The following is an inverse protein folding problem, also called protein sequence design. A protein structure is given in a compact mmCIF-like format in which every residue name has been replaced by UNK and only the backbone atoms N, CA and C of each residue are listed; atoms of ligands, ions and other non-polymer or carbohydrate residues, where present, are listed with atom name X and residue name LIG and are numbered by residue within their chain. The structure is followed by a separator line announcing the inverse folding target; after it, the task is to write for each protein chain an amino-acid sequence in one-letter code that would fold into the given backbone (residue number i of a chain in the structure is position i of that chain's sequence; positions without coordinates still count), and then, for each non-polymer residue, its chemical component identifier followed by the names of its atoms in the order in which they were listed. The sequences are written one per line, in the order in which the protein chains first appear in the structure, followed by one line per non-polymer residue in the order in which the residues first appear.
data_IF_830014568169
#
_entry.id   IF_830014568169
#
_cell.length_a   1.000
_cell.length_b   1.000
_cell.length_c   1.000
_cell.angle_alpha   90.00
_cell.angle_beta   90.00
_cell.angle_gamma   90.00
#
_symmetry.space_group_name_H-M   'P 1'
#
loop_
_entity.id
_entity.type
_entity.pdbx_description
1 polymer ?
#
# COMPACT_ATOMS: atom_id res chain seq x y z
N UNK A 1 -27.45 22.16 43.62
CA UNK A 1 -28.40 21.79 42.40
C UNK A 1 -28.41 19.83 42.45
N UNK A 2 -29.59 19.77 42.42
CA UNK A 2 -29.57 18.44 42.05
C UNK A 2 -28.70 17.86 41.00
N UNK A 3 -28.78 18.41 39.87
CA UNK A 3 -27.77 17.77 38.94
C UNK A 3 -26.05 17.56 38.83
N UNK A 4 -26.05 18.42 40.37
CA UNK A 4 -24.55 18.88 40.57
C UNK A 4 -23.75 17.15 41.30
N UNK A 5 -22.40 17.16 40.13
CA UNK A 5 -21.90 15.30 40.76
C UNK A 5 -20.46 16.18 42.00
N UNK A 6 -20.32 15.72 43.07
CA UNK A 6 -19.84 15.85 43.75
C UNK A 6 -18.11 15.10 44.10
N UNK A 7 -17.63 14.24 43.07
CA UNK A 7 -17.02 13.17 42.90
C UNK A 7 -15.59 13.96 42.55
N UNK A 8 -15.74 14.69 41.59
CA UNK A 8 -14.63 15.73 41.03
C UNK A 8 -14.30 16.00 42.05
N UNK A 9 -15.25 17.61 43.45
CA UNK A 9 -14.75 17.98 44.28
C UNK A 9 -14.19 17.19 45.41
N UNK A 10 -14.56 15.87 45.64
CA UNK A 10 -14.07 15.14 46.39
C UNK A 10 -12.81 14.44 46.12
N UNK A 11 -12.32 13.80 45.08
CA UNK A 11 -10.90 13.75 44.31
C UNK A 11 -9.98 14.92 44.66
N UNK A 12 -10.14 16.22 43.35
CA UNK A 12 -9.55 17.03 43.79
C UNK A 12 -9.17 17.87 45.02
N UNK A 13 -10.37 18.07 46.25
CA UNK A 13 -10.39 18.88 47.45
C UNK A 13 -10.74 20.73 46.98
N UNK A 14 -10.89 19.87 46.05
CA UNK A 14 -11.51 21.75 45.46
C UNK A 14 -12.98 21.41 45.72
N UNK A 15 -13.14 23.25 46.29
CA UNK A 15 -14.88 23.34 46.45
C UNK A 15 -15.50 24.40 45.34
N UNK A 16 -16.44 23.82 44.74
CA UNK A 16 -17.52 24.39 43.34
C UNK A 16 -18.30 24.89 44.07
N UNK A 17 -18.00 26.67 43.98
CA UNK A 17 -19.35 27.34 44.73
C UNK A 17 -20.16 27.87 43.95
N UNK A 18 -19.86 28.17 42.74
CA UNK A 18 -20.25 28.76 41.39
C UNK A 18 -20.16 27.93 40.06
N UNK A 19 -21.12 27.81 38.92
CA UNK A 19 -20.75 27.26 38.28
C UNK A 19 -21.65 27.48 36.45
N UNK A 20 -21.25 27.91 35.85
CA UNK A 20 -21.47 28.20 34.49
C UNK A 20 -21.23 27.07 33.36
N UNK A 21 -21.70 26.25 32.75
CA UNK A 21 -21.70 25.36 31.75
C UNK A 21 -22.47 25.96 30.03
N UNK A 22 -21.78 26.21 29.19
CA UNK A 22 -22.34 26.82 27.97
C UNK A 22 -21.85 25.38 26.99
N UNK A 23 -22.79 24.99 25.91
CA UNK A 23 -22.29 24.17 24.87
C UNK A 23 -21.56 25.08 23.89
N UNK A 24 -20.60 24.82 23.34
CA UNK A 24 -19.96 25.01 22.09
C UNK A 24 -20.18 24.27 20.83
N UNK A 25 -20.43 25.48 20.08
CA UNK A 25 -21.26 25.38 18.50
C UNK A 25 -20.16 25.77 17.68
N UNK A 26 -20.75 24.36 16.50
CA UNK A 26 -19.93 25.38 15.34
C UNK A 26 -20.64 25.96 14.34
N UNK A 27 -19.83 26.29 13.35
CA UNK A 27 -20.51 27.05 12.01
C UNK A 27 -21.95 26.37 11.55
N UNK A 28 -21.95 25.36 11.72
CA UNK A 28 -23.62 24.72 11.36
C UNK A 28 -24.56 24.46 12.57
N UNK A 29 -24.29 25.25 13.49
CA UNK A 29 -24.48 25.58 15.09
C UNK A 29 -24.93 24.08 15.39
N UNK A 30 -24.24 22.86 15.19
CA UNK A 30 -24.07 21.58 16.18
C UNK A 30 -22.92 21.86 17.56
N UNK A 31 -23.20 20.47 18.44
CA UNK A 31 -22.64 20.80 19.49
C UNK A 31 -21.35 20.14 19.29
N UNK A 32 -19.69 20.50 19.30
CA UNK A 32 -18.68 20.02 19.32
C UNK A 32 -18.32 19.46 20.11
N UNK A 33 -18.34 20.86 21.38
CA UNK A 33 -17.99 20.30 22.90
C UNK A 33 -18.59 21.35 24.03
N UNK A 34 -18.85 21.30 25.07
CA UNK A 34 -19.09 21.89 26.33
C UNK A 34 -18.10 22.70 26.97
N UNK A 35 -18.14 23.98 27.56
CA UNK A 35 -17.33 24.37 28.82
C UNK A 35 -18.27 24.73 29.63
N UNK A 36 -17.22 24.37 30.68
CA UNK A 36 -17.89 24.61 31.83
C UNK A 36 -16.40 25.24 32.87
N UNK A 37 -17.32 26.80 33.41
CA UNK A 37 -16.30 27.68 34.14
C UNK A 37 -16.93 27.94 35.66
N UNK A 38 -15.86 27.27 36.57
CA UNK A 38 -16.24 27.34 38.14
C UNK A 38 -15.83 28.38 38.66
N UNK A 39 -16.03 28.35 40.34
CA UNK A 39 -15.77 29.82 40.65
C UNK A 39 -15.41 31.08 40.59
N UNK A 40 -16.03 31.90 40.36
CA UNK A 40 -15.99 33.63 39.73
C UNK A 40 -15.09 34.22 41.06
N UNK A 41 -14.27 35.01 40.72
CA UNK A 41 -12.80 34.88 41.51
C UNK A 41 -13.80 36.19 42.64
N UNK A 42 -14.76 36.84 42.62
CA UNK A 42 -14.94 37.80 43.49
C UNK A 42 -16.51 37.11 44.36
N UNK A 43 -16.19 35.64 44.30
CA UNK A 43 -17.20 35.29 45.16
C UNK A 43 -18.66 35.46 45.02
N UNK A 44 -18.63 36.20 43.28
CA UNK A 44 -20.26 36.65 43.41
C UNK A 44 -21.01 35.33 42.51
N UNK A 45 -22.43 35.33 42.30
CA UNK A 45 -22.89 34.46 41.05
C UNK A 45 -22.62 34.95 39.68
N UNK A 46 -22.54 34.31 38.83
CA UNK A 46 -22.27 34.48 37.25
C UNK A 46 -23.57 35.58 37.11
N UNK A 47 -23.62 36.33 35.94
CA UNK A 47 -23.97 37.59 35.54
C UNK A 47 -24.52 37.19 34.23
N UNK A 48 -25.70 37.76 33.68
CA UNK A 48 -25.85 37.69 32.62
C UNK A 48 -24.92 38.48 31.36
N UNK A 49 -24.13 39.17 31.72
CA UNK A 49 -22.77 39.70 30.90
C UNK A 49 -21.75 38.81 30.85
N UNK A 50 -21.90 38.14 32.24
CA UNK A 50 -20.47 37.01 31.83
C UNK A 50 -21.06 36.03 30.97
N UNK A 51 -22.22 35.49 31.15
CA UNK A 51 -22.88 34.92 30.20
C UNK A 51 -22.95 35.19 28.52
N UNK A 52 -23.13 36.90 28.33
CA UNK A 52 -23.06 37.08 27.08
C UNK A 52 -21.28 36.90 26.63
N UNK A 53 -20.64 37.38 27.43
CA UNK A 53 -18.58 37.34 27.04
C UNK A 53 -18.91 35.86 27.36
N UNK A 54 -18.92 34.92 27.64
CA UNK A 54 -18.88 33.42 27.65
C UNK A 54 -19.40 32.85 26.09
N UNK A 55 -20.79 33.15 25.85
CA UNK A 55 -21.33 32.24 24.59
C UNK A 55 -20.68 33.46 23.34
N UNK A 56 -19.98 34.76 23.44
CA UNK A 56 -19.02 35.37 22.58
C UNK A 56 -17.68 34.67 22.26
N UNK A 57 -17.23 34.53 23.32
CA UNK A 57 -16.21 33.68 23.51
C UNK A 57 -16.39 32.08 22.93
N UNK A 58 -17.33 31.16 23.37
CA UNK A 58 -17.39 30.17 22.52
C UNK A 58 -17.33 29.59 20.83
N UNK A 59 -18.29 31.10 20.60
CA UNK A 59 -18.41 30.97 19.07
C UNK A 59 -16.91 31.25 18.32
N UNK A 60 -15.86 31.45 18.94
CA UNK A 60 -14.77 31.64 18.18
C UNK A 60 -14.13 30.11 18.54
N UNK A 61 -14.10 29.74 19.73
CA UNK A 61 -13.56 28.44 20.17
C UNK A 61 -14.24 27.47 19.03
N UNK A 62 -15.51 27.48 19.03
CA UNK A 62 -16.10 26.28 17.93
C UNK A 62 -15.68 26.11 16.62
N UNK A 63 -15.60 27.42 15.88
CA UNK A 63 -14.41 27.59 14.70
C UNK A 63 -13.33 27.27 14.53
N UNK A 64 -12.44 27.28 16.08
CA UNK A 64 -11.22 26.61 16.33
C UNK A 64 -10.94 25.20 16.27
N UNK A 65 -11.81 24.80 17.32
CA UNK A 65 -12.28 23.49 17.17
C UNK A 65 -12.15 22.45 16.30
N UNK A 66 -13.38 23.27 15.49
CA UNK A 66 -13.14 22.34 13.94
C UNK A 66 -12.03 22.33 12.81
N UNK A 67 -11.64 24.10 12.65
CA UNK A 67 -10.42 23.59 12.44
C UNK A 67 -9.33 23.04 12.81
N UNK A 68 -9.02 22.78 14.32
CA UNK A 68 -8.19 21.59 14.17
C UNK A 68 -8.36 20.41 14.21
N UNK A 69 -9.39 19.80 14.13
CA UNK A 69 -10.18 18.43 13.64
C UNK A 69 -9.85 18.23 12.52
N UNK A 70 -10.67 19.21 11.62
CA UNK A 70 -10.63 19.13 10.17
C UNK A 70 -9.06 19.08 9.88
N UNK A 71 -7.98 19.84 10.40
CA UNK A 71 -6.84 19.83 10.42
C UNK A 71 -5.79 18.42 10.19
N UNK A 72 -6.53 17.90 11.78
CA UNK A 72 -5.50 16.73 11.95
C UNK A 72 -6.27 15.42 11.18
N UNK A 73 -7.76 15.46 10.93
CA UNK A 73 -8.13 14.80 9.99
C UNK A 73 -7.23 14.64 8.52
N UNK A 74 -7.17 15.94 8.00
CA UNK A 74 -6.57 16.15 6.66
C UNK A 74 -4.87 15.90 6.67
N UNK A 75 -4.44 15.74 7.89
CA UNK A 75 -2.74 15.26 8.21
C UNK A 75 -2.88 13.74 8.11
N UNK A 76 -3.62 13.33 8.74
CA UNK A 76 -3.47 11.72 8.96
C UNK A 76 -3.64 11.08 6.91
N UNK A 77 -4.63 11.90 6.47
CA UNK A 77 -4.70 11.39 5.10
C UNK A 77 -3.78 11.96 4.17
N UNK A 78 -2.93 13.13 4.60
CA UNK A 78 -1.80 13.64 3.94
C UNK A 78 -0.60 12.60 3.93
N UNK A 79 -1.15 12.08 5.39
CA UNK A 79 0.66 11.24 5.40
C UNK A 79 0.51 10.01 4.67
N UNK A 80 -0.42 9.25 4.67
CA UNK A 80 -1.18 8.46 3.69
C UNK A 80 -0.81 8.27 2.39
N UNK A 81 -1.43 9.60 1.81
CA UNK A 81 -1.38 9.90 0.48
C UNK A 81 0.67 10.49 0.14
N UNK A 82 0.95 10.99 1.19
CA UNK A 82 3.01 10.75 1.02
C UNK A 82 3.40 9.65 1.01
N UNK A 83 3.06 8.55 1.52
CA UNK A 83 3.83 7.31 1.34
C UNK A 83 3.51 6.71 0.10
N UNK A 84 2.39 6.81 -0.73
CA UNK A 84 2.15 6.88 -2.22
C UNK A 84 2.88 7.23 -2.63
N UNK A 85 3.23 8.54 -2.96
CA UNK A 85 4.02 9.42 -3.80
C UNK A 85 5.17 9.10 -3.18
N UNK A 86 5.94 8.99 -2.50
CA UNK A 86 7.25 8.87 -2.45
C UNK A 86 7.82 7.57 -2.89
N UNK A 87 6.98 6.17 -3.06
CA UNK A 87 6.62 5.27 -3.93
C UNK A 87 6.66 5.74 -5.15
N UNK A 88 5.97 6.21 -5.73
CA UNK A 88 5.44 7.07 -7.32
C UNK A 88 6.86 7.83 -7.68
N UNK A 89 7.79 8.43 -6.73
CA UNK A 89 8.99 9.12 -6.96
C UNK A 89 9.94 8.11 -7.06
N UNK A 90 10.28 7.43 -6.38
CA UNK A 90 11.55 5.73 -6.26
C UNK A 90 11.14 5.29 -7.64
N UNK A 91 10.07 5.26 -8.28
CA UNK A 91 9.55 4.64 -9.41
C UNK A 91 10.25 5.30 -10.82
N UNK A 92 9.83 6.23 -10.43
CA UNK A 92 9.79 6.79 -11.70
C UNK A 92 11.22 7.73 -12.46
N UNK A 93 11.82 7.94 -11.32
CA UNK A 93 13.38 8.80 -11.35
C UNK A 93 14.46 7.78 -11.94
N UNK A 94 14.19 6.26 -11.73
CA UNK A 94 15.74 5.18 -12.58
C UNK A 94 14.61 4.72 -13.65
N UNK A 95 15.13 5.34 -14.60
CA UNK A 95 15.07 4.42 -15.62
C UNK A 95 15.07 3.09 -15.91
N UNK A 96 14.22 2.23 -15.70
CA UNK A 96 14.80 0.94 -14.89
C UNK A 96 13.60 -0.21 -15.48
N UNK A 97 13.92 -1.51 -16.48
CA UNK A 97 13.32 -2.29 -16.81
C UNK A 97 12.15 -2.40 -16.11
N UNK A 98 11.00 -2.65 -16.60
CA UNK A 98 9.62 -3.46 -16.72
C UNK A 98 9.55 -4.41 -15.70
N UNK A 99 10.65 -5.15 -15.09
CA UNK A 99 10.79 -6.41 -14.16
C UNK A 99 10.93 -5.75 -13.18
N UNK A 100 11.82 -4.78 -12.97
CA UNK A 100 12.39 -3.77 -11.78
C UNK A 100 11.28 -2.93 -11.43
N UNK A 101 10.62 -2.26 -12.68
CA UNK A 101 9.35 -1.91 -11.74
C UNK A 101 8.15 -2.55 -11.23
N UNK A 102 8.12 -3.49 -11.29
CA UNK A 102 7.00 -4.08 -11.31
C UNK A 102 7.75 -4.53 -9.76
N UNK A 103 8.60 -5.18 -9.88
CA UNK A 103 9.53 -5.89 -8.64
C UNK A 103 9.40 -4.75 -7.45
N UNK A 104 9.64 -3.31 -7.33
CA UNK A 104 9.41 -2.39 -6.73
C UNK A 104 7.97 -1.92 -6.24
N UNK A 105 7.14 -1.98 -7.24
CA UNK A 105 5.85 -1.82 -6.66
C UNK A 105 5.78 -2.75 -6.05
N UNK A 106 5.93 -4.04 -6.12
CA UNK A 106 5.33 -5.63 -5.32
C UNK A 106 5.79 -5.57 -3.87
N UNK A 107 7.04 -5.05 -3.80
CA UNK A 107 7.81 -4.80 -2.89
C UNK A 107 7.32 -3.66 -1.75
N UNK A 108 7.06 -3.05 -2.19
CA UNK A 108 6.09 -1.66 -1.47
C UNK A 108 4.73 -2.03 -1.15
N UNK A 109 4.20 -1.95 -2.22
CA UNK A 109 2.77 -3.00 -2.20
C UNK A 109 3.01 -3.75 -0.98
N UNK A 110 3.62 -5.03 -0.55
CA UNK A 110 3.60 -5.89 0.22
C UNK A 110 4.12 -5.45 1.73
N UNK A 111 4.93 -4.14 1.61
CA UNK A 111 5.32 -3.54 3.29
C UNK A 111 4.12 -3.13 3.66
N UNK A 112 3.55 -2.00 2.49
CA UNK A 112 2.24 -1.02 3.44
C UNK A 112 0.88 -1.99 3.41
N UNK A 113 0.80 -3.17 3.02
CA UNK A 113 -0.77 -3.85 3.02
C UNK A 113 -0.34 -5.23 4.21
N UNK A 114 0.87 -5.06 4.13
CA UNK A 114 1.33 -6.22 5.09
C UNK A 114 1.02 -7.64 4.66
N UNK A 115 1.31 -7.88 3.15
CA UNK A 115 0.64 -9.20 2.96
C UNK A 115 1.69 -10.25 2.53
N UNK A 116 1.76 -11.52 2.88
CA UNK A 116 2.23 -12.53 2.76
C UNK A 116 2.69 -13.12 1.16
N UNK A 117 1.92 -12.75 0.56
CA UNK A 117 2.13 -13.18 -1.13
C UNK A 117 2.04 -11.59 -1.83
N UNK A 118 2.46 -10.95 -2.91
CA UNK A 118 2.01 -10.05 -3.87
C UNK A 118 2.35 -10.61 -5.93
N UNK A 119 1.50 -10.93 -6.22
CA UNK A 119 1.32 -11.47 -7.61
C UNK A 119 0.99 -10.40 -8.73
N UNK A 120 1.22 -9.91 -9.63
CA UNK A 120 1.26 -9.67 -10.75
C UNK A 120 1.12 -10.31 -11.96
N UNK A 121 0.24 -10.47 -12.83
CA UNK A 121 -0.22 -10.87 -13.97
C UNK A 121 -0.02 -9.93 -15.43
N UNK A 122 0.61 -10.16 -16.06
CA UNK A 122 0.55 -8.86 -17.09
C UNK A 122 -0.78 -10.05 -18.34
N UNK A 123 -1.65 -9.35 -19.01
CA UNK A 123 -2.12 -9.92 -19.49
C UNK A 123 -1.07 -10.00 -21.17
N UNK A 124 -1.43 -11.51 -22.35
CA UNK A 124 -0.83 -11.92 -22.89
C UNK A 124 -1.06 -11.02 -24.60
N UNK A 125 -0.03 -11.02 -25.47
CA UNK A 125 -0.35 -10.05 -26.32
C UNK A 125 -1.51 -10.85 -27.36
N UNK A 126 -1.90 -10.19 -28.70
CA UNK A 126 -2.95 -10.91 -29.37
C UNK A 126 -2.51 -11.80 -30.14
N UNK A 127 -2.44 -13.36 -30.00
CA UNK A 127 -1.78 -13.83 -31.06
C UNK A 127 -0.90 -15.08 -29.65
N UNK A 128 -0.74 -15.11 -28.31
CA UNK A 128 -0.43 -16.31 -27.81
C UNK A 128 -1.48 -17.22 -27.60
N UNK A 129 -1.09 -18.21 -27.08
CA UNK A 129 -2.59 -18.96 -26.63
C UNK A 129 -2.80 -19.28 -25.20
N UNK A 130 -2.23 -18.31 -24.39
CA UNK A 130 -1.79 -18.13 -22.71
C UNK A 130 -2.92 -17.07 -22.61
N UNK A 131 -3.36 -16.91 -21.37
CA UNK A 131 -4.37 -15.48 -20.98
C UNK A 131 -3.21 -14.64 -20.25
N UNK A 132 -2.31 -14.75 -19.86
CA UNK A 132 -1.02 -14.12 -19.37
C UNK A 132 -0.19 -14.35 -19.42
N UNK A 133 0.81 -13.12 -20.09
CA UNK A 133 2.22 -13.51 -20.87
C UNK A 133 3.23 -13.43 -20.42
N UNK A 134 3.37 -13.02 -18.95
CA UNK A 134 4.30 -12.52 -18.07
C UNK A 134 3.80 -12.46 -16.84
N UNK A 135 4.42 -13.15 -15.39
CA UNK A 135 3.91 -13.63 -14.50
C UNK A 135 4.68 -12.97 -13.51
N UNK A 136 4.97 -12.44 -12.28
CA UNK A 136 5.19 -11.94 -11.23
C UNK A 136 4.88 -12.55 -10.04
N UNK A 137 6.29 -12.57 -9.44
CA UNK A 137 5.52 -13.60 -7.67
C UNK A 137 6.30 -13.42 -6.98
N UNK A 138 6.17 -12.73 -5.42
CA UNK A 138 6.55 -12.03 -4.54
C UNK A 138 6.03 -12.45 -3.07
N UNK A 139 6.92 -13.50 -2.51
CA UNK A 139 6.72 -14.40 -1.09
C UNK A 139 7.44 -13.86 -0.05
N UNK A 140 6.77 -13.59 0.87
CA UNK A 140 7.68 -13.29 2.21
C UNK A 140 7.21 -14.22 3.43
N UNK A 141 9.26 -14.57 3.88
CA UNK A 141 9.51 -13.65 4.29
C UNK A 141 11.10 -14.03 2.86
N UNK A 142 11.08 -12.37 2.49
CA UNK A 142 12.17 -12.33 1.45
C UNK A 142 13.26 -13.50 1.55
N UNK A 143 13.03 -14.67 0.74
CA UNK A 143 14.13 -15.73 0.79
C UNK A 143 15.03 -14.75 -0.47
N UNK A 144 16.31 -14.89 0.53
CA UNK A 144 17.70 -14.12 -0.22
C UNK A 144 17.83 -14.37 -1.26
N UNK A 145 17.12 -14.24 -2.47
CA UNK A 145 18.06 -15.36 -3.79
C UNK A 145 19.41 -14.88 -4.02
N UNK A 146 20.42 -15.28 -3.13
CA UNK A 146 21.85 -15.52 -3.51
C UNK A 146 21.89 -16.16 -4.42
N UNK A 147 22.57 -15.50 -6.05
CA UNK A 147 23.73 -16.21 -6.21
C UNK A 147 23.27 -17.60 -7.52
N UNK A 148 22.84 -17.11 -8.71
CA UNK A 148 23.22 -17.46 -10.14
C UNK A 148 23.40 -16.33 -10.87
N UNK A 149 24.53 -15.75 -11.33
CA UNK A 149 25.35 -15.32 -12.87
C UNK A 149 23.94 -14.06 -12.92
N UNK A 150 24.57 -13.11 -12.82
CA UNK A 150 25.54 -12.27 -13.64
C UNK A 150 26.30 -10.98 -13.13
N UNK A 151 27.81 -10.70 -13.68
CA UNK A 151 28.68 -10.25 -12.61
C UNK A 151 29.01 -9.00 -12.62
N UNK A 152 29.30 -8.02 -11.78
CA UNK A 152 29.91 -6.62 -11.03
C UNK A 152 29.21 -5.41 -11.27
N UNK A 153 29.77 -4.74 -10.23
CA UNK A 153 29.65 -2.97 -9.75
C UNK A 153 27.86 -2.86 -9.92
N UNK A 154 28.26 -2.24 -7.90
CA UNK A 154 28.89 -1.64 -7.24
C UNK A 154 29.14 -2.35 -5.50
N UNK A 155 30.35 -1.55 -5.27
CA UNK A 155 30.30 -1.16 -3.62
C UNK A 155 30.36 0.16 -3.18
N UNK A 156 30.10 0.18 -2.44
CA UNK A 156 30.15 1.49 -1.17
C UNK A 156 29.03 2.67 -1.32
N UNK A 157 28.81 3.31 -0.76
CA UNK A 157 28.99 3.82 0.77
C UNK A 157 27.29 4.13 1.45
N UNK A 158 27.44 4.44 2.93
CA UNK A 158 27.99 4.33 4.26
C UNK A 158 26.95 4.10 5.48
N UNK A 159 27.64 4.03 6.67
CA UNK A 159 26.65 4.08 8.25
C UNK A 159 25.43 3.26 8.45
N UNK A 160 25.10 2.69 9.47
CA UNK A 160 26.00 2.48 10.59
C UNK A 160 25.62 1.55 11.48
N UNK A 161 25.95 0.96 12.97
CA UNK A 161 26.06 0.01 14.03
C UNK A 161 25.12 0.72 15.06
N UNK A 162 24.10 -0.18 15.33
CA UNK A 162 23.78 -0.07 17.09
C UNK A 162 22.36 -1.49 16.52
N UNK A 163 22.85 -2.90 17.44
CA UNK A 163 23.34 -3.62 18.99
C UNK A 163 21.82 -3.17 19.63
N UNK A 164 21.09 -4.07 20.40
CA UNK A 164 21.76 -5.44 20.54
C UNK A 164 20.04 -6.53 20.38
N UNK A 165 20.54 -7.78 20.47
CA UNK A 165 21.69 -9.10 20.66
C UNK A 165 20.36 -9.44 21.65
N UNK A 166 20.00 -10.55 21.43
CA UNK A 166 19.61 -11.69 22.76
C UNK A 166 18.16 -12.73 22.50
N UNK A 167 18.41 -14.36 21.83
CA UNK A 167 19.65 -15.35 21.82
C UNK A 167 19.29 -16.47 21.85
N UNK A 168 19.36 -17.47 21.25
CA UNK A 168 19.85 -18.95 21.40
C UNK A 168 20.58 -19.35 20.41
N UNK A 169 21.89 -19.84 21.48
CA UNK A 169 23.04 -20.51 20.84
C UNK A 169 23.59 -21.49 22.08
N UNK A 170 23.05 -22.86 21.77
CA UNK A 170 24.10 -24.13 22.12
C UNK A 170 23.12 -25.10 22.11
N UNK A 171 22.64 -26.10 21.31
CA UNK A 171 23.14 -27.44 21.75
C UNK A 171 23.87 -28.13 20.74
N UNK A 172 24.77 -29.07 20.51
CA UNK A 172 25.03 -30.18 19.87
C UNK A 172 25.34 -31.48 20.44
N UNK A 173 24.28 -32.65 20.33
CA UNK A 173 24.58 -34.30 19.85
C UNK A 173 23.77 -34.97 19.17
N UNK A 174 24.26 -35.78 18.68
CA UNK A 174 23.89 -37.69 18.39
C UNK A 174 22.13 -37.35 17.60
N UNK A 175 22.01 -37.95 16.41
CA UNK A 175 21.00 -39.21 15.74
C UNK A 175 19.72 -38.33 15.42
N UNK A 176 20.03 -37.93 14.39
CA UNK A 176 18.62 -38.44 13.63
C UNK A 176 17.15 -37.62 13.87
N UNK A 177 16.18 -37.50 12.56
CA UNK A 177 16.75 -37.66 11.12
C UNK A 177 16.93 -36.96 10.32
N UNK A 178 17.90 -36.59 9.16
CA UNK A 178 17.86 -35.73 8.31
C UNK A 178 16.31 -35.21 7.62
N UNK A 179 15.82 -34.14 7.70
CA UNK A 179 14.50 -33.84 7.07
C UNK A 179 14.56 -33.84 5.69
N UNK A 180 14.48 -35.33 5.12
CA UNK A 180 13.78 -35.57 3.55
C UNK A 180 12.85 -34.57 3.79
N UNK A 181 12.46 -33.65 3.01
CA UNK A 181 11.92 -32.92 2.48
C UNK A 181 12.22 -32.79 0.97
N UNK A 182 11.36 -33.09 0.29
CA UNK A 182 12.26 -33.22 -1.09
C UNK A 182 12.31 -31.94 -1.99
N UNK A 183 13.50 -30.97 -2.23
CA UNK A 183 14.12 -30.00 -2.76
C UNK A 183 12.77 -29.78 -4.13
N UNK A 184 11.41 -29.38 -3.59
CA UNK A 184 10.41 -29.41 -4.85
C UNK A 184 11.35 -28.51 -5.85
N UNK A 185 10.75 -28.63 -7.27
CA UNK A 185 11.37 -28.03 -8.41
C UNK A 185 11.09 -26.84 -8.74
N UNK A 186 11.98 -25.80 -8.52
CA UNK A 186 11.42 -24.11 -8.75
C UNK A 186 10.15 -24.12 -10.23
N UNK A 187 9.95 -25.01 -10.50
CA UNK A 187 9.19 -25.32 -11.57
C UNK A 187 7.54 -25.54 -11.66
N UNK A 188 7.22 -26.09 -10.21
CA UNK A 188 5.98 -26.06 -9.80
C UNK A 188 5.21 -25.07 -10.66
N UNK A 189 5.08 -24.60 -11.35
CA UNK A 189 4.71 -23.12 -11.84
C UNK A 189 3.56 -22.72 -11.19
N UNK A 190 3.62 -21.65 -10.17
CA UNK A 190 1.57 -21.41 -10.23
C UNK A 190 1.51 -20.30 -11.12
N UNK A 191 1.38 -20.24 -12.88
CA UNK A 191 1.66 -19.96 -13.69
C UNK A 191 0.23 -19.92 -14.54
N UNK A 192 -0.57 -20.94 -13.74
CA UNK A 192 -2.14 -21.67 -14.47
C UNK A 192 -3.07 -22.11 -14.00
N UNK A 193 -3.68 -20.78 -14.07
CA UNK A 193 -4.87 -20.94 -13.32
C UNK A 193 -5.81 -20.02 -12.20
N UNK A 194 -5.21 -18.80 -12.12
CA UNK A 194 -6.03 -18.15 -11.07
C UNK A 194 -6.81 -17.70 -12.03
N UNK A 195 -8.50 -18.48 -11.33
CA UNK A 195 -10.01 -18.46 -12.38
C UNK A 195 -10.25 -17.05 -11.31
N UNK A 196 -9.56 -16.79 -10.23
CA UNK A 196 -10.12 -15.34 -10.14
C UNK A 196 -9.24 -14.28 -10.74
N UNK A 197 -8.27 -14.02 -11.12
CA UNK A 197 -7.67 -13.35 -12.27
C UNK A 197 -7.86 -13.14 -13.19
N UNK A 198 -8.88 -14.32 -13.65
CA UNK A 198 -9.04 -14.22 -15.09
C UNK A 198 -10.43 -13.94 -15.00
N UNK A 199 -11.48 -14.22 -13.79
CA UNK A 199 -12.60 -13.55 -13.87
C UNK A 199 -12.28 -11.97 -13.51
N UNK A 200 -11.38 -11.31 -12.77
CA UNK A 200 -11.44 -10.17 -12.66
C UNK A 200 -10.70 -9.48 -14.39
N UNK A 201 -10.21 -10.36 -15.18
CA UNK A 201 -9.63 -9.65 -16.53
C UNK A 201 -10.75 -9.53 -17.44
N UNK A 202 -11.87 -10.39 -17.19
CA UNK A 202 -13.35 -10.16 -18.11
C UNK A 202 -14.42 -9.45 -17.46
N UNK A 203 -14.14 -9.13 -15.92
CA UNK A 203 -15.71 -8.59 -15.32
C UNK A 203 -14.78 -7.04 -14.76
N UNK A 204 -13.81 -7.01 -15.07
CA UNK A 204 -13.40 -5.41 -14.60
C UNK A 204 -13.58 -4.89 -13.30
N UNK A 205 -13.93 -5.86 -12.14
CA UNK A 205 -14.36 -5.52 -10.86
C UNK A 205 -13.39 -5.74 -10.00
N UNK A 206 -13.63 -5.65 -9.45
CA UNK A 206 -12.28 -5.69 -7.76
C UNK A 206 -13.23 -7.10 -7.13
N UNK A 207 -12.69 -8.12 -6.50
CA UNK A 207 -12.55 -9.64 -5.71
C UNK A 207 -11.42 -9.19 -4.79
N UNK A 208 -13.06 -9.07 -3.98
CA UNK A 208 -12.07 -9.31 -2.22
C UNK A 208 -12.51 -10.26 -1.76
N UNK A 209 -12.02 -11.07 -0.92
CA UNK A 209 -12.43 -12.37 -0.73
C UNK A 209 -12.09 -12.71 0.43
N UNK A 210 -12.51 -12.65 1.98
CA UNK A 210 -12.12 -12.78 3.16
C UNK A 210 -11.67 -14.66 3.49
N UNK A 211 -12.21 -15.70 3.05
CA UNK A 211 -12.36 -16.51 2.97
C UNK A 211 -11.97 -17.59 1.82
N UNK A 212 -11.08 -17.39 1.32
CA UNK A 212 -11.25 -18.54 0.03
C UNK A 212 -11.33 -19.89 -0.53
N UNK A 213 -11.39 -20.33 1.18
CA UNK A 213 -12.10 -21.97 1.23
C UNK A 213 -13.19 -22.13 1.26
N UNK A 214 -13.91 -20.63 1.21
CA UNK A 214 -15.15 -20.59 1.83
C UNK A 214 -15.93 -20.59 -0.14
N UNK A 215 -14.99 -19.90 -0.70
CA UNK A 215 -15.21 -19.19 -2.25
C UNK A 215 -15.14 -20.35 -3.44
N UNK A 216 -16.52 -20.87 -4.32
CA UNK A 216 -16.07 -21.23 -5.14
C UNK A 216 -15.79 -21.33 -6.69
N UNK A 217 -15.52 -19.86 -6.63
CA UNK A 217 -14.36 -19.66 -7.75
C UNK A 217 -12.77 -20.07 -7.15
N UNK A 218 -12.42 -19.96 -5.69
CA UNK A 218 -11.02 -20.76 -5.76
C UNK A 218 -10.53 -22.39 -6.19
N UNK A 219 -9.46 -22.22 -6.33
CA UNK A 219 -9.27 -23.53 -6.53
C UNK A 219 -7.98 -24.21 -5.82
N UNK A 220 -9.07 -24.98 -4.45
CA UNK A 220 -8.17 -25.60 -3.48
C UNK A 220 -7.57 -26.64 -3.94
N UNK A 221 -7.81 -26.97 -4.83
CA UNK A 221 -6.70 -28.32 -5.34
C UNK A 221 -4.97 -27.77 -5.63
N UNK A 222 -5.13 -26.49 -6.34
CA UNK A 222 -3.44 -26.27 -6.16
C UNK A 222 -3.31 -25.26 -4.84
N UNK A 223 -3.78 -25.18 -4.59
CA UNK A 223 -3.14 -24.46 -3.00
C UNK A 223 -2.63 -25.54 -1.74
N UNK A 224 -3.68 -26.76 -1.88
CA UNK A 224 -3.06 -28.06 -1.29
C UNK A 224 -1.70 -28.74 -1.78
N UNK A 225 -1.50 -28.61 -3.60
CA UNK A 225 -0.32 -28.99 -4.01
C UNK A 225 0.86 -28.32 -3.90
N UNK A 226 0.42 -26.92 -3.45
CA UNK A 226 1.94 -25.96 -3.23
C UNK A 226 2.17 -25.87 -1.96
N UNK A 227 1.55 -26.96 -0.75
CA UNK A 227 1.96 -26.92 0.74
C UNK A 227 1.43 -25.11 1.21
N UNK A 228 1.35 -24.32 0.50
CA UNK A 228 0.73 -22.61 0.85
C UNK A 228 -0.91 -23.18 1.18
N UNK A 229 -1.30 -22.04 2.49
CA UNK A 229 -2.52 -21.67 2.36
C UNK A 229 -2.93 -20.69 2.05
N UNK A 230 -3.94 -20.39 1.57
CA UNK A 230 -4.59 -19.11 0.75
C UNK A 230 -5.90 -18.79 1.67
N UNK A 231 -5.63 -17.90 2.77
CA UNK A 231 -6.91 -17.55 3.71
C UNK A 231 -7.87 -16.79 3.15
N UNK A 232 -6.76 -14.83 2.83
CA UNK A 232 -7.93 -14.08 1.95
C UNK A 232 -7.08 -13.50 1.07
N UNK A 233 -8.11 -12.80 -0.25
CA UNK A 233 -7.48 -12.40 -1.56
C UNK A 233 -8.20 -11.01 -1.65
N UNK A 234 -7.16 -10.33 -2.10
CA UNK A 234 -7.55 -9.50 -2.64
C UNK A 234 -6.91 -9.16 -4.30
N UNK A 235 -7.69 -8.64 -5.37
CA UNK A 235 -7.74 -9.22 -6.71
C UNK A 235 -8.09 -7.83 -7.24
N UNK A 236 -7.46 -6.80 -7.83
CA UNK A 236 -7.42 -6.00 -9.15
C UNK A 236 -7.15 -5.71 -9.99
N UNK A 237 -7.67 -4.68 -11.09
CA UNK A 237 -7.53 -5.00 -12.70
C UNK A 237 -6.33 -4.06 -12.58
N UNK A 238 -5.01 -3.78 -13.59
CA UNK A 238 -4.11 -3.06 -13.94
C UNK A 238 -4.53 -2.75 -15.20
N UNK A 239 -4.74 -1.20 -15.08
CA UNK A 239 -5.56 -0.31 -16.51
C UNK A 239 -4.45 0.42 -16.65
N UNK A 240 -4.29 0.55 -18.24
CA UNK A 240 -3.12 1.73 -18.94
C UNK A 240 -3.96 3.19 -18.82
N UNK A 241 -3.46 4.25 -19.09
CA UNK A 241 -3.32 5.43 -19.25
C UNK A 241 -5.11 5.39 -19.98
N UNK A 242 -5.33 4.83 -21.07
CA UNK A 242 -6.22 4.54 -21.70
C UNK A 242 -7.79 4.04 -21.38
N UNK A 243 -7.61 3.27 -20.05
CA UNK A 243 -8.63 3.02 -19.11
C UNK A 243 -8.79 1.09 -19.62
N UNK A 244 -7.64 0.75 -20.14
CA UNK A 244 -8.19 -0.70 -21.24
C UNK A 244 -6.86 -1.35 -20.29
N UNK A 245 -7.48 -2.94 -19.54
CA UNK A 245 -6.90 -3.74 -18.97
C UNK A 245 -5.48 -3.98 -18.96
N UNK A 246 -4.23 -4.52 -18.98
CA UNK A 246 -3.06 -4.94 -19.11
C UNK A 246 -2.36 -5.62 -18.40
N UNK A 247 -3.03 -6.07 -17.48
CA UNK A 247 -2.61 -6.99 -16.31
C UNK A 247 -4.04 -7.46 -15.09
N UNK A 248 -3.40 -7.94 -14.30
CA UNK A 248 -4.23 -8.13 -12.80
C UNK A 248 -3.15 -8.10 -11.76
N UNK A 249 -3.55 -7.08 -10.52
CA UNK A 249 -2.73 -7.80 -9.57
C UNK A 249 -3.22 -8.52 -8.52
N UNK A 250 -2.71 -8.79 -7.99
CA UNK A 250 -3.31 -9.93 -6.67
C UNK A 250 -2.53 -10.23 -5.22
N UNK A 251 -3.01 -9.63 -4.33
CA UNK A 251 -2.58 -9.81 -2.78
C UNK A 251 -3.09 -10.73 -2.12
N UNK A 252 -2.57 -11.68 -1.25
CA UNK A 252 -2.94 -13.24 -0.58
C UNK A 252 -2.34 -13.08 0.54
N UNK A 253 -3.38 -13.64 1.52
CA UNK A 253 -3.05 -13.48 3.30
C UNK A 253 -2.56 -12.01 4.08
N UNK A 254 -3.28 -11.45 4.43
CA UNK A 254 -2.89 -10.35 5.68
C UNK A 254 -1.81 -11.09 6.72
N UNK A 255 -0.81 -10.59 6.98
CA UNK A 255 -0.14 -11.04 8.00
C UNK A 255 -0.43 -10.92 9.35
N UNK A 256 -1.20 -10.11 9.53
CA UNK A 256 -2.30 -10.30 11.07
C UNK A 256 -3.24 -11.15 10.91
N UNK A 257 -3.55 -11.56 9.68
CA UNK A 257 -4.63 -13.11 9.26
C UNK A 257 -5.88 -13.09 9.46
N UNK A 258 -6.25 -11.47 9.43
CA UNK A 258 -7.27 -10.85 9.24
C UNK A 258 -7.77 -10.98 7.73
N UNK A 259 -8.77 -10.78 7.51
CA UNK A 259 -9.58 -10.16 5.48
C UNK A 259 -8.84 -9.06 5.42
N UNK A 260 -8.68 -8.23 3.78
CA UNK A 260 -8.59 -7.54 3.74
C UNK A 260 -10.16 -6.37 3.88
N UNK A 261 -9.22 -5.22 4.10
CA UNK A 261 -10.45 -4.22 4.53
C UNK A 261 -10.80 -2.88 3.16
N UNK A 262 -11.81 -2.00 3.62
CA UNK A 262 -11.86 -1.51 2.25
C UNK A 262 -11.04 -0.24 2.34
N UNK A 263 -9.92 0.12 3.69
CA UNK A 263 -8.71 0.90 3.65
C UNK A 263 -7.79 -0.31 2.79
N UNK A 264 -7.32 -0.73 3.15
CA UNK A 264 -6.23 -1.65 2.39
C UNK A 264 -6.84 -2.07 0.97
N UNK A 265 -8.27 -1.89 0.32
CA UNK A 265 -8.62 -1.87 -1.06
C UNK A 265 -8.66 -0.67 -1.65
N UNK A 266 -8.61 0.44 -0.72
CA UNK A 266 -8.53 2.16 -1.41
C UNK A 266 -7.07 2.18 -1.84
N UNK A 267 -5.68 1.39 -0.43
CA UNK A 267 -4.78 1.40 -1.16
C UNK A 267 -4.15 0.82 -1.76
N UNK A 268 -4.68 -0.08 -2.34
CA UNK A 268 -4.43 -1.38 -3.53
C UNK A 268 -4.73 -0.62 -4.89
N UNK A 269 -5.76 0.04 -4.53
CA UNK A 269 -6.21 1.13 -6.14
C UNK A 269 -5.09 1.50 -6.41
N UNK A 270 -4.71 2.39 -5.67
CA UNK A 270 -3.45 3.59 -5.87
C UNK A 270 -2.19 2.94 -6.39
N UNK A 271 -1.73 1.67 -5.71
CA UNK A 271 -0.72 0.24 -6.56
C UNK A 271 -0.81 -0.12 -7.90
N UNK A 272 -2.79 -0.26 -7.96
CA UNK A 272 -2.59 -1.19 -9.61
C UNK A 272 -2.65 0.12 -10.56
N UNK A 273 -2.70 1.48 -10.22
CA UNK A 273 -2.88 3.21 -11.05
C UNK A 273 -1.69 3.02 -11.17
N UNK A 274 -0.58 2.54 -10.23
CA UNK A 274 1.06 3.10 -10.48
C UNK A 274 1.59 1.76 -11.39
N UNK A 275 0.82 0.50 -10.78
CA UNK A 275 1.62 -0.13 -12.08
C UNK A 275 1.03 0.20 -13.81
N UNK A 276 -0.07 0.43 -13.88
CA UNK A 276 -0.58 0.64 -14.94
C UNK A 276 0.38 2.17 -15.65
N UNK A 277 0.60 3.02 -15.32
CA UNK A 277 1.76 4.19 -15.50
C UNK A 277 2.84 3.77 -15.44
N UNK A 278 3.68 2.53 -14.78
CA UNK A 278 4.85 2.59 -14.15
C UNK A 278 5.07 1.12 -16.01
N UNK A 279 4.30 0.62 -16.15
CA UNK A 279 4.15 -0.65 -17.33
C UNK A 279 4.13 0.07 -18.30
N UNK A 280 3.54 1.04 -18.53
CA UNK A 280 3.17 2.17 -19.69
C UNK A 280 4.75 2.71 -20.28
N UNK A 281 4.99 3.31 -19.05
CA UNK A 281 6.62 4.35 -19.36
C UNK A 281 7.15 3.37 -19.57
N UNK A 282 7.66 2.17 -19.48
CA UNK A 282 8.49 1.21 -19.15
C UNK A 282 8.66 0.67 -20.78
N UNK A 283 7.04 0.21 -21.07
CA UNK A 283 6.56 0.44 -22.98
C UNK A 283 7.00 1.17 -23.67
N UNK A 284 6.98 2.37 -23.43
CA UNK A 284 6.69 3.81 -24.11
C UNK A 284 8.87 3.80 -24.53
N UNK A 285 9.26 4.06 -23.44
CA UNK A 285 10.92 3.42 -23.25
C UNK A 285 11.54 2.83 -24.45
N UNK A 286 11.19 1.10 -24.59
CA UNK A 286 11.76 -0.08 -25.33
C UNK A 286 11.10 0.57 -26.91
N UNK A 287 9.99 0.84 -26.70
CA UNK A 287 8.95 1.44 -28.18
C UNK A 287 10.27 2.12 -28.69
N UNK A 288 10.77 3.63 -28.01
CA UNK A 288 11.63 4.59 -28.73
C UNK A 288 12.50 4.49 -28.63
N UNK A 289 13.27 3.12 -27.84
CA UNK A 289 14.65 2.82 -27.98
C UNK A 289 14.98 1.83 -29.50
N UNK A 290 13.98 1.08 -29.48
CA UNK A 290 13.87 0.13 -30.36
C UNK A 290 13.69 0.79 -32.16
N UNK A 291 12.63 2.00 -31.65
CA UNK A 291 12.61 2.86 -32.96
C UNK A 291 13.87 3.38 -33.49
N UNK A 292 14.37 4.19 -32.41
CA UNK A 292 15.97 5.16 -32.75
C UNK A 292 17.18 4.18 -33.32
N UNK A 293 17.14 2.69 -32.75
CA UNK A 293 17.97 1.92 -33.29
C UNK A 293 18.01 1.32 -34.91
N UNK A 294 16.57 1.23 -35.31
CA UNK A 294 15.92 1.03 -36.26
C UNK A 294 16.29 2.09 -37.11
N UNK A 295 15.93 3.42 -36.69
CA UNK A 295 16.62 4.62 -37.93
C UNK A 295 18.26 4.87 -37.64
N UNK A 296 18.80 4.36 -37.15
CA UNK A 296 20.10 4.58 -37.16
C UNK A 296 20.63 3.47 -38.26
N UNK A 297 20.40 2.38 -37.77
CA UNK A 297 20.64 1.32 -38.80
C UNK A 297 20.38 1.76 -40.23
N UNK A 298 19.24 2.22 -40.45
CA UNK A 298 18.68 2.64 -41.87
C UNK A 298 19.47 3.64 -42.33
N UNK A 299 20.02 4.46 -41.53
CA UNK A 299 20.82 5.78 -42.12
C UNK A 299 22.58 5.61 -42.22
N UNK A 300 22.87 4.49 -41.42
CA UNK A 300 23.76 3.50 -41.77
C UNK A 300 24.15 3.13 -42.70
N UNK A 301 23.03 2.23 -42.92
CA UNK A 301 22.42 1.29 -45.02
C UNK A 301 22.52 2.48 -46.02
N UNK A 302 21.82 3.43 -46.00
CA UNK A 302 21.73 4.20 -46.85
C UNK A 302 23.12 5.53 -47.16
N UNK A 303 23.72 5.48 -45.87
CA UNK A 303 25.36 6.29 -46.29
C UNK A 303 26.10 5.40 -47.00
N UNK A 304 26.37 3.98 -46.78
CA UNK A 304 27.11 2.98 -46.95
C UNK A 304 26.67 2.83 -48.43
N UNK A 305 25.11 2.63 -48.85
CA UNK A 305 24.79 2.94 -50.10
C UNK A 305 25.26 3.76 -50.79
N UNK A 306 25.35 5.54 -50.64
CA UNK A 306 25.52 6.61 -51.21
C UNK A 306 26.89 6.76 -51.27
N UNK A 307 27.99 5.97 -50.70
CA UNK A 307 29.15 5.77 -50.97
C UNK A 307 29.54 4.75 -52.04
N UNK A 308 29.18 3.33 -51.90
CA UNK A 308 29.17 2.83 -52.73
C UNK A 308 28.78 2.82 -54.57
N UNK A 309 27.71 4.16 -54.38
CA UNK A 309 27.27 4.38 -55.80
C UNK A 309 28.55 6.02 -55.92
N UNK A 310 28.80 6.09 -55.60
CA UNK A 310 30.11 7.36 -55.76
C UNK A 310 31.80 6.28 -56.05
N UNK A 311 31.53 5.42 -55.94
CA UNK A 311 32.95 4.72 -55.98
C UNK A 311 33.34 3.87 -57.02
N UNK A 312 32.47 4.28 -58.22
CA UNK A 312 32.06 3.64 -59.74
C UNK A 312 31.53 4.68 -60.72
#
# INVERSE_FOLDING_TARGET
DERYNDEVDRITGYMTSSLLCMPVRNSDSDIVAVVQVINKSNDLKFTKEDEKLLSAYLSYCGIAINNAQIFEAYSLEYERNKHLLEVVHDLFEEQTSLEEVISKIMQRAQFLLKCERCSVLLKAEPGEEKTFGKVFDLAYPLTNRTSSNHSALRRRQQFSRAKLEAGCARFRSNSAPCCTFPCLDPTTDLRVGNKLAELVLRTEETINIADAYSDPRFDKERDVLSGFHTRSILCKPIRNRYGQIIGVAEIINRIDGLPFDEHDEQLFEAFTIFCGLGINNAQLYEEVALSSARQTVALEVGTWRGKLSLSR
#
